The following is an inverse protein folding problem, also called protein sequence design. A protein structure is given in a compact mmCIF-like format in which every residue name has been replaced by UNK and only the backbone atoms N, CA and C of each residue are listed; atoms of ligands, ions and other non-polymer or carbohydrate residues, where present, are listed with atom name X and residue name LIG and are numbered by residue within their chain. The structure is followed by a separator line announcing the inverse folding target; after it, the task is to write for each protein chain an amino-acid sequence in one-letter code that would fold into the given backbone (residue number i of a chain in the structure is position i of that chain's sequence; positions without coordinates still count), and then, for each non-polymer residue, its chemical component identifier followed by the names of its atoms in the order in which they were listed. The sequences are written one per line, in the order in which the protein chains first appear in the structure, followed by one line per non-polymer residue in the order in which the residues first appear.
data_IF_897998587659
#
_entry.id   IF_897998587659
#
_cell.length_a   1.000
_cell.length_b   1.000
_cell.length_c   1.000
_cell.angle_alpha   90.00
_cell.angle_beta   90.00
_cell.angle_gamma   90.00
#
_symmetry.space_group_name_H-M   'P 1'
#
loop_
_entity.id
_entity.type
_entity.pdbx_description
1 polymer ?
#
# COMPACT_ATOMS: atom_id res chain seq x y z
N UNK A 1 -43.02 45.92 -47.16
CA UNK A 1 -41.27 46.09 -47.56
C UNK A 1 -41.43 44.08 -47.04
N UNK A 2 -40.47 43.61 -47.62
CA UNK A 2 -39.64 42.54 -48.17
C UNK A 2 -40.56 41.16 -47.37
N UNK A 3 -40.45 39.76 -48.25
CA UNK A 3 -40.02 39.39 -48.84
C UNK A 3 -39.31 38.10 -48.80
N UNK A 4 -39.57 36.88 -49.58
CA UNK A 4 -38.96 35.31 -49.61
C UNK A 4 -38.72 34.79 -48.97
N UNK A 5 -39.21 33.11 -48.62
CA UNK A 5 -39.04 32.49 -49.64
C UNK A 5 -37.43 31.88 -49.30
N UNK A 6 -37.18 30.45 -48.73
CA UNK A 6 -37.50 29.04 -49.10
C UNK A 6 -36.10 28.36 -49.00
N UNK A 7 -36.58 26.96 -48.58
CA UNK A 7 -36.01 25.90 -49.11
C UNK A 7 -34.72 24.87 -48.06
N UNK A 8 -35.34 23.92 -47.52
CA UNK A 8 -34.59 22.32 -47.72
C UNK A 8 -33.10 22.94 -47.53
N UNK A 9 -32.62 22.57 -45.97
CA UNK A 9 -30.85 21.72 -46.21
C UNK A 9 -31.35 20.35 -44.87
N UNK A 10 -31.69 19.24 -45.37
CA UNK A 10 -31.32 17.91 -44.78
C UNK A 10 -29.89 17.89 -44.21
N UNK A 11 -30.45 17.53 -43.20
CA UNK A 11 -28.99 17.46 -42.40
C UNK A 11 -29.58 16.14 -41.10
N UNK A 12 -28.69 15.01 -41.89
CA UNK A 12 -29.02 13.87 -40.98
C UNK A 12 -29.41 13.73 -39.84
N UNK A 13 -30.60 13.07 -38.95
CA UNK A 13 -30.97 12.79 -38.37
C UNK A 13 -29.64 11.88 -38.05
N UNK A 14 -28.86 11.81 -36.34
CA UNK A 14 -27.70 11.37 -36.15
C UNK A 14 -27.89 9.49 -35.92
N UNK A 15 -27.80 8.53 -36.82
CA UNK A 15 -28.46 6.99 -36.52
C UNK A 15 -27.26 6.81 -35.60
N UNK A 16 -28.41 5.46 -34.64
CA UNK A 16 -27.49 5.18 -33.94
C UNK A 16 -26.35 4.60 -33.98
N UNK A 17 -25.50 4.97 -32.89
CA UNK A 17 -24.14 4.53 -33.13
C UNK A 17 -23.66 4.55 -31.75
N UNK A 18 -23.70 3.96 -31.15
CA UNK A 18 -23.01 3.58 -30.15
C UNK A 18 -21.83 3.85 -29.32
N UNK A 19 -21.44 5.63 -29.21
CA UNK A 19 -20.58 5.68 -28.52
C UNK A 19 -20.74 6.26 -27.05
N UNK A 20 -21.91 5.95 -26.84
CA UNK A 20 -22.11 6.41 -25.07
C UNK A 20 -21.92 4.89 -23.78
N UNK A 21 -20.96 4.26 -24.68
CA UNK A 21 -20.43 3.57 -23.48
C UNK A 21 -18.74 3.51 -23.08
N UNK A 22 -18.43 4.22 -23.98
CA UNK A 22 -16.91 4.81 -23.37
C UNK A 22 -16.67 5.82 -22.28
N UNK A 23 -17.36 7.13 -22.68
CA UNK A 23 -17.20 8.09 -21.47
C UNK A 23 -18.11 7.43 -19.69
N UNK A 24 -18.83 6.68 -19.78
CA UNK A 24 -19.66 6.05 -19.03
C UNK A 24 -18.39 5.08 -17.99
N UNK A 25 -18.13 4.42 -18.94
CA UNK A 25 -16.33 3.67 -17.87
C UNK A 25 -15.51 4.49 -17.66
N UNK A 26 -15.10 5.50 -17.80
CA UNK A 26 -14.07 6.42 -17.51
C UNK A 26 -14.55 6.94 -15.86
N UNK A 27 -15.95 7.33 -15.87
CA UNK A 27 -16.83 7.78 -14.64
C UNK A 27 -16.65 6.43 -13.34
N UNK A 28 -16.55 5.42 -13.75
CA UNK A 28 -16.47 4.46 -12.81
C UNK A 28 -15.18 3.42 -13.05
N UNK A 29 -14.03 4.82 -13.42
CA UNK A 29 -12.52 3.90 -13.24
C UNK A 29 -13.16 4.70 -11.48
N UNK A 30 -12.70 3.80 -11.17
CA UNK A 30 -12.72 4.28 -9.07
C UNK A 30 -11.73 5.70 -9.16
N UNK A 31 -12.24 6.57 -8.82
CA UNK A 31 -11.16 7.58 -8.08
C UNK A 31 -11.11 6.64 -6.77
N UNK A 32 -9.82 5.63 -6.75
CA UNK A 32 -8.81 5.47 -6.01
C UNK A 32 -8.18 6.53 -5.64
N UNK A 33 -9.41 7.33 -4.73
CA UNK A 33 -9.19 8.45 -4.31
C UNK A 33 -7.87 8.30 -3.14
N UNK A 34 -6.66 8.80 -3.49
CA UNK A 34 -5.14 8.68 -3.82
C UNK A 34 -4.94 8.65 -1.95
N UNK A 35 -4.84 7.54 -1.68
CA UNK A 35 -5.37 7.06 0.04
C UNK A 35 -3.64 7.03 0.49
N UNK A 36 -2.99 8.99 0.97
CA UNK A 36 -2.47 8.97 1.35
C UNK A 36 -1.93 7.97 2.66
N UNK A 37 -1.57 6.52 2.17
CA UNK A 37 -1.82 5.55 3.41
C UNK A 37 -0.11 5.87 3.85
N UNK A 38 -0.01 5.28 5.27
CA UNK A 38 1.68 4.70 5.55
C UNK A 38 2.48 4.09 4.62
N UNK A 39 3.40 4.95 4.36
CA UNK A 39 4.87 4.29 4.03
C UNK A 39 5.52 3.33 5.06
N UNK A 40 5.46 2.46 4.90
CA UNK A 40 6.33 1.38 6.06
C UNK A 40 7.73 1.35 5.68
N UNK A 41 8.44 1.54 6.30
CA UNK A 41 10.14 1.17 5.98
C UNK A 41 11.01 -0.06 6.87
N UNK A 42 11.41 -1.00 7.24
CA UNK A 42 11.97 -1.22 7.93
C UNK A 42 13.90 -1.26 7.43
N UNK A 43 14.51 -1.49 7.89
CA UNK A 43 16.12 -0.72 7.61
C UNK A 43 17.18 -2.11 8.78
N UNK A 44 17.72 -2.83 8.03
CA UNK A 44 18.70 -3.47 9.27
C UNK A 44 18.33 -4.25 10.21
N UNK A 45 17.20 -4.71 10.08
CA UNK A 45 16.36 -5.14 11.16
C UNK A 45 17.09 -6.69 11.33
N UNK A 46 17.58 -6.75 12.49
CA UNK A 46 18.15 -8.09 13.47
C UNK A 46 17.14 -8.36 14.34
N UNK A 47 16.83 -9.54 14.56
CA UNK A 47 16.29 -9.83 15.73
C UNK A 47 17.08 -11.14 16.38
N UNK A 48 16.98 -11.33 17.65
CA UNK A 48 17.36 -12.69 18.22
C UNK A 48 17.05 -12.94 19.44
N UNK A 49 16.94 -14.18 19.70
CA UNK A 49 16.13 -14.74 20.64
C UNK A 49 17.44 -15.41 21.73
N UNK A 50 17.23 -15.16 23.51
CA UNK A 50 17.57 -15.40 24.02
C UNK A 50 17.64 -16.89 24.61
N UNK A 51 18.85 -17.99 24.61
CA UNK A 51 18.88 -19.24 24.70
C UNK A 51 19.69 -19.76 25.83
N UNK A 52 20.03 -21.13 26.20
CA UNK A 52 21.04 -21.24 27.23
C UNK A 52 22.61 -20.69 27.26
N UNK A 53 22.99 -20.89 25.64
CA UNK A 53 24.19 -20.73 25.46
C UNK A 53 23.96 -19.35 24.90
N UNK A 54 23.40 -17.97 25.14
CA UNK A 54 24.03 -17.19 24.94
C UNK A 54 22.21 -16.76 23.83
N UNK A 55 22.48 -15.27 23.05
CA UNK A 55 21.50 -14.95 21.81
C UNK A 55 22.04 -15.44 20.62
N UNK A 56 20.98 -16.68 20.17
CA UNK A 56 21.25 -16.87 18.80
C UNK A 56 19.68 -16.14 17.80
N UNK A 57 20.45 -15.49 16.73
CA UNK A 57 20.02 -14.74 15.77
C UNK A 57 18.95 -15.67 15.09
N UNK A 58 18.11 -14.72 14.69
CA UNK A 58 16.59 -15.09 13.84
C UNK A 58 16.62 -14.07 12.66
N UNK A 59 16.72 -13.10 12.53
CA UNK A 59 16.54 -11.94 11.48
C UNK A 59 17.91 -11.40 11.70
N UNK A 60 18.53 -11.14 10.08
CA UNK A 60 20.14 -11.00 10.22
C UNK A 60 20.25 -9.72 8.76
N UNK A 61 19.31 -8.73 9.28
CA UNK A 61 19.43 -7.24 8.28
C UNK A 61 18.45 -7.32 7.75
N UNK A 62 17.19 -7.67 8.08
CA UNK A 62 16.18 -7.93 7.16
C UNK A 62 15.52 -5.81 6.42
N UNK A 63 15.32 -5.81 5.02
CA UNK A 63 15.34 -4.27 5.01
C UNK A 63 14.35 -4.48 4.01
N UNK A 64 13.45 -3.56 3.94
CA UNK A 64 12.44 -3.61 2.73
C UNK A 64 11.54 -2.03 3.37
N UNK A 65 10.43 -2.33 2.35
CA UNK A 65 9.29 -1.35 2.28
C UNK A 65 7.96 -1.65 1.79
N UNK A 66 7.07 -1.07 2.32
CA UNK A 66 5.55 -1.50 2.10
C UNK A 66 5.03 0.24 1.43
N UNK A 67 4.75 0.26 0.56
CA UNK A 67 3.85 1.47 -0.33
C UNK A 67 2.36 1.57 0.23
N UNK A 68 1.52 2.57 0.36
CA UNK A 68 0.06 2.95 0.43
C UNK A 68 -0.49 2.15 -0.40
N UNK A 69 -1.18 1.22 -0.30
CA UNK A 69 -1.99 0.17 -1.53
C UNK A 69 -1.49 -0.87 -1.69
N UNK A 70 -0.34 -1.24 -1.75
CA UNK A 70 0.26 -2.19 -2.07
C UNK A 70 0.07 -3.58 -0.80
N UNK A 71 -0.45 -5.08 -1.22
CA UNK A 71 -0.06 -6.07 -0.95
C UNK A 71 1.09 -6.25 -0.89
N UNK A 72 2.18 -6.94 0.39
CA UNK A 72 3.40 -7.38 0.52
C UNK A 72 3.25 -8.78 0.31
N UNK A 73 3.68 -9.84 0.21
CA UNK A 73 4.31 -10.80 0.45
C UNK A 73 5.36 -11.18 0.96
N UNK A 74 5.24 -11.87 2.50
CA UNK A 74 6.90 -12.57 2.99
C UNK A 74 6.86 -13.99 2.45
N UNK A 75 7.42 -14.33 1.98
CA UNK A 75 8.00 -15.47 1.39
C UNK A 75 8.79 -16.45 1.87
N UNK A 76 9.24 -18.19 2.13
CA UNK A 76 10.44 -19.20 2.39
C UNK A 76 10.06 -19.98 3.16
N UNK A 77 10.98 -20.58 3.16
CA UNK A 77 10.94 -21.86 4.30
C UNK A 77 10.44 -21.75 5.31
N UNK A 78 9.76 -22.79 6.13
CA UNK A 78 9.65 -22.93 7.12
C UNK A 78 11.03 -22.83 8.16
N UNK A 79 10.65 -21.82 9.55
CA UNK A 79 11.73 -21.39 10.06
C UNK A 79 12.83 -20.28 9.57
N UNK A 80 12.73 -20.04 8.62
CA UNK A 80 13.42 -18.70 7.78
C UNK A 80 12.99 -17.20 8.60
N UNK A 81 12.48 -17.14 9.56
CA UNK A 81 12.10 -16.00 10.70
C UNK A 81 11.26 -15.01 9.73
N UNK A 82 10.57 -15.33 8.69
CA UNK A 82 9.38 -14.55 8.17
C UNK A 82 8.16 -14.21 9.98
N UNK A 83 7.38 -14.81 10.18
CA UNK A 83 6.85 -14.30 11.58
C UNK A 83 7.38 -13.76 12.50
N UNK A 84 8.85 -13.54 12.43
CA UNK A 84 9.87 -12.80 13.58
C UNK A 84 9.72 -11.38 12.91
N UNK A 85 9.96 -11.54 11.56
CA UNK A 85 9.59 -10.26 10.69
C UNK A 85 8.34 -9.40 10.82
N UNK A 86 7.23 -10.38 10.86
CA UNK A 86 5.87 -9.98 10.85
C UNK A 86 5.52 -8.86 12.02
N UNK A 87 6.30 -9.89 13.82
CA UNK A 87 5.89 -9.85 15.07
C UNK A 87 6.86 -8.39 14.98
N UNK A 88 8.11 -8.28 14.51
CA UNK A 88 9.09 -6.86 15.08
C UNK A 88 8.73 -5.49 14.35
N UNK A 89 7.67 -5.82 12.95
CA UNK A 89 6.93 -5.00 12.32
C UNK A 89 5.87 -4.33 13.30
N UNK A 90 5.04 -5.41 13.72
CA UNK A 90 3.57 -5.15 14.54
C UNK A 90 4.24 -4.46 15.43
N UNK A 91 5.62 -5.08 16.11
CA UNK A 91 6.04 -4.57 17.63
C UNK A 91 5.43 -5.63 18.97
N UNK A 92 5.35 -6.80 18.46
CA UNK A 92 4.79 -7.95 19.01
C UNK A 92 6.07 -8.98 19.38
N UNK A 93 7.47 -8.40 19.81
CA UNK A 93 8.66 -9.64 19.94
C UNK A 93 8.36 -9.87 21.46
N UNK A 94 8.52 -10.91 21.71
CA UNK A 94 8.63 -11.94 22.52
C UNK A 94 9.85 -11.40 23.87
N UNK A 95 9.47 -10.97 25.14
CA UNK A 95 10.64 -10.71 25.92
C UNK A 95 11.89 -11.00 26.04
N UNK A 96 11.85 -12.14 25.67
CA UNK A 96 13.09 -12.80 25.90
C UNK A 96 14.33 -12.48 24.17
N UNK A 97 13.42 -11.52 23.64
CA UNK A 97 14.24 -11.41 22.37
C UNK A 97 14.86 -10.16 22.59
N UNK A 98 15.95 -9.97 21.72
CA UNK A 98 16.42 -8.62 21.56
C UNK A 98 16.76 -8.02 20.08
N UNK A 99 16.33 -7.12 19.43
CA UNK A 99 15.82 -6.27 18.38
C UNK A 99 16.94 -5.11 18.08
N UNK A 100 17.38 -5.04 17.01
CA UNK A 100 18.24 -4.00 16.66
C UNK A 100 17.56 -3.22 15.19
N UNK A 101 17.75 -2.38 14.55
CA UNK A 101 17.27 -1.28 13.28
C UNK A 101 16.65 -0.67 13.77
N UNK A 102 15.90 -0.14 12.60
CA UNK A 102 14.71 0.79 12.12
C UNK A 102 13.55 0.27 11.49
N UNK A 103 12.68 0.62 12.31
CA UNK A 103 11.22 0.67 11.67
C UNK A 103 10.60 1.83 11.84
N UNK A 104 10.21 2.29 10.41
CA UNK A 104 9.75 3.98 9.88
C UNK A 104 8.75 3.81 8.99
N UNK A 105 7.50 4.84 10.00
CA UNK A 105 6.12 4.81 9.22
C UNK A 105 6.37 6.54 8.29
N UNK A 106 5.85 6.79 7.30
CA UNK A 106 6.62 8.16 6.57
C UNK A 106 7.85 8.77 6.88
N UNK A 107 8.51 7.79 7.27
CA UNK A 107 9.69 8.33 7.10
C UNK A 107 10.21 8.80 8.61
N UNK A 108 9.72 8.62 9.38
CA UNK A 108 9.33 8.67 10.78
C UNK A 108 10.12 7.44 11.55
N UNK A 109 10.61 7.91 12.58
CA UNK A 109 11.12 6.38 13.63
C UNK A 109 9.72 6.28 14.39
N UNK A 110 9.23 4.68 14.25
CA UNK A 110 8.61 4.35 15.00
C UNK A 110 8.90 4.02 16.45
N UNK A 111 8.16 4.72 17.41
CA UNK A 111 8.01 3.92 19.08
C UNK A 111 7.22 3.12 19.18
N UNK A 112 7.78 1.78 18.64
CA UNK A 112 7.08 0.73 18.69
C UNK A 112 6.29 0.48 20.39
N UNK A 113 5.06 1.34 20.30
CA UNK A 113 4.10 0.80 21.51
C UNK A 113 2.82 0.04 21.20
N UNK A 114 2.48 -0.68 21.96
CA UNK A 114 1.40 -1.88 21.38
C UNK A 114 -0.08 -1.16 20.72
N UNK A 115 0.29 -1.57 19.19
CA UNK A 115 -1.01 -1.32 18.63
C UNK A 115 -0.91 0.39 18.19
N UNK A 116 0.19 1.13 17.63
CA UNK A 116 0.31 2.55 16.96
C UNK A 116 -0.39 2.55 16.08
N UNK A 117 -1.64 3.07 16.19
CA UNK A 117 -2.55 3.55 15.16
C UNK A 117 -2.21 5.08 14.58
N UNK A 118 -1.82 4.84 13.03
CA UNK A 118 -1.24 5.96 12.38
C UNK A 118 -2.52 6.39 12.08
N UNK A 119 -2.82 7.57 12.36
CA UNK A 119 -3.64 8.85 11.73
C UNK A 119 -3.25 9.42 10.20
N UNK A 120 -3.98 9.17 8.88
CA UNK A 120 -4.13 10.09 7.68
C UNK A 120 -4.15 11.05 8.22
N UNK A 121 -3.46 12.12 7.88
CA UNK A 121 -3.67 13.53 8.06
C UNK A 121 -4.34 13.76 6.39
#
# INVERSE_FOLDING_TARGET
MGGLKNNNGINPEPDEGGERSLEMLESESLVIKKRNGPYLTWEKLEVAVSSSNGFQPILSGATGYAKPGEIVAIMGPSGGGKSTLLDSLAGQLASNTRSTGRILINGRKLRLTYCTMVRAQ
#
